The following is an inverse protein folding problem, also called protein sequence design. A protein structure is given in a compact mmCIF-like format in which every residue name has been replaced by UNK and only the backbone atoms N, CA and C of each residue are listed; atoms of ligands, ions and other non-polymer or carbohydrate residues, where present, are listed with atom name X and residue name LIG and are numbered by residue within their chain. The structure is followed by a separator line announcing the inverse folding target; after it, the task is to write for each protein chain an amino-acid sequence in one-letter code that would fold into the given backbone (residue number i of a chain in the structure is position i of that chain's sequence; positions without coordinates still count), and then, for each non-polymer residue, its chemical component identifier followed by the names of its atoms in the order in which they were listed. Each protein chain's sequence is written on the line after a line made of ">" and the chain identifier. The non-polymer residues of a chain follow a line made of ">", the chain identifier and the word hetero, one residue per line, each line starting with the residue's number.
data_IF_311334963973
#
_entry.id   IF_311334963973
#
_cell.length_a   1.000
_cell.length_b   1.000
_cell.length_c   1.000
_cell.angle_alpha   90.00
_cell.angle_beta   90.00
_cell.angle_gamma   90.00
#
_symmetry.space_group_name_H-M   'P 1'
#
loop_
_entity.id
_entity.type
_entity.pdbx_description
1 polymer ?
#
# COMPACT_ATOMS: atom_id res chain seq x y z
N UNK A 1 5.32 -10.41 -18.29
CA UNK A 1 5.35 -9.86 -16.67
C UNK A 1 5.94 -10.38 -15.63
N UNK A 2 6.17 -9.90 -14.77
CA UNK A 2 7.31 -10.76 -13.81
C UNK A 2 6.48 -11.48 -12.58
N UNK A 3 6.36 -13.18 -12.70
CA UNK A 3 5.70 -13.59 -11.88
C UNK A 3 6.86 -14.03 -10.51
N UNK A 4 7.92 -13.25 -10.71
CA UNK A 4 9.00 -13.57 -9.87
C UNK A 4 8.99 -12.72 -8.61
N UNK A 5 8.08 -11.53 -8.31
CA UNK A 5 8.83 -10.00 -7.83
C UNK A 5 7.95 -10.76 -6.36
N UNK A 6 8.95 -11.49 -5.47
CA UNK A 6 8.78 -11.39 -3.89
C UNK A 6 8.68 -10.05 -2.90
N UNK A 7 7.65 -10.35 -2.49
CA UNK A 7 7.58 -8.98 -1.73
C UNK A 7 9.08 -8.37 -1.01
N UNK A 8 9.67 -7.55 -0.92
CA UNK A 8 10.85 -6.95 -0.17
C UNK A 8 10.26 -7.27 1.04
N UNK A 9 11.22 -7.56 1.87
CA UNK A 9 11.05 -7.89 3.67
C UNK A 9 11.44 -6.12 4.31
N UNK A 10 10.55 -6.24 5.59
CA UNK A 10 10.61 -5.00 5.87
C UNK A 10 12.52 -4.65 6.22
N UNK A 11 13.12 -5.41 6.75
CA UNK A 11 14.70 -5.58 6.70
C UNK A 11 15.39 -4.82 5.96
N UNK A 12 15.04 -5.78 4.60
CA UNK A 12 15.79 -5.46 3.07
C UNK A 12 15.17 -3.70 2.68
N UNK A 13 14.14 -3.21 3.37
CA UNK A 13 13.61 -1.92 2.81
C UNK A 13 14.20 -1.05 4.10
N UNK A 14 14.48 -1.42 5.04
CA UNK A 14 14.92 -0.41 6.29
C UNK A 14 16.34 -0.22 5.82
N UNK A 15 17.14 -1.10 5.37
CA UNK A 15 18.70 -1.51 4.97
C UNK A 15 18.62 -0.15 3.51
N UNK A 16 17.75 -0.35 2.18
CA UNK A 16 18.20 0.20 1.35
C UNK A 16 17.54 1.64 1.52
N UNK A 17 17.10 1.84 2.94
CA UNK A 17 16.33 3.68 3.12
C UNK A 17 17.12 4.37 3.68
N UNK A 18 18.43 3.84 4.24
CA UNK A 18 19.61 4.64 4.89
C UNK A 18 20.43 5.46 3.96
N UNK A 19 20.52 4.64 2.26
CA UNK A 19 20.87 5.46 1.63
C UNK A 19 20.47 6.91 0.63
N UNK A 20 19.05 6.87 0.78
CA UNK A 20 17.83 7.59 0.37
C UNK A 20 18.18 8.97 0.95
N UNK A 21 18.40 10.16 0.21
CA UNK A 21 18.49 11.65 0.53
C UNK A 21 17.41 11.91 1.07
N UNK A 22 16.97 13.02 2.03
CA UNK A 22 15.42 12.93 2.75
C UNK A 22 14.22 13.34 1.81
N UNK A 23 15.18 13.99 0.54
CA UNK A 23 13.98 14.56 -0.24
C UNK A 23 13.07 13.10 -1.07
N UNK A 24 14.42 11.96 -0.85
CA UNK A 24 13.68 10.69 -2.07
C UNK A 24 13.05 9.84 -0.85
N UNK A 25 13.33 10.16 0.58
CA UNK A 25 12.08 9.33 1.84
C UNK A 25 10.59 10.05 1.20
N UNK A 26 10.73 11.54 1.31
CA UNK A 26 9.50 12.39 0.93
C UNK A 26 8.77 11.95 0.03
N UNK A 27 9.55 11.48 -1.11
CA UNK A 27 9.16 11.37 -2.14
C UNK A 27 8.06 9.95 -2.35
N UNK A 28 9.05 8.96 -2.26
CA UNK A 28 8.14 7.82 -1.21
C UNK A 28 7.16 7.93 -0.42
N UNK A 29 7.19 8.60 0.90
CA UNK A 29 5.88 8.70 1.39
C UNK A 29 4.66 8.87 0.81
N UNK A 30 5.20 9.80 0.16
CA UNK A 30 3.91 10.75 -1.32
C UNK A 30 3.38 9.73 -1.71
N UNK A 31 4.22 9.24 -2.38
CA UNK A 31 3.29 8.12 -3.79
C UNK A 31 2.89 6.80 -2.78
N UNK A 32 3.01 6.23 -1.66
CA UNK A 32 2.27 5.27 -0.78
C UNK A 32 1.34 5.90 -0.27
N UNK A 33 1.29 7.43 0.26
CA UNK A 33 -0.25 8.15 0.42
C UNK A 33 -1.29 7.81 -0.85
N UNK A 34 -0.43 8.36 -1.96
CA UNK A 34 -1.46 8.46 -3.15
C UNK A 34 -1.90 6.99 -3.46
N UNK A 35 -0.97 6.11 -3.46
CA UNK A 35 -1.63 4.60 -3.91
C UNK A 35 -2.83 4.65 -2.79
N UNK A 36 -2.10 4.68 -1.07
CA UNK A 36 -3.85 4.49 -0.24
C UNK A 36 -5.50 5.45 -0.45
N UNK A 37 -4.82 6.87 -0.94
CA UNK A 37 -5.98 7.20 -1.65
C UNK A 37 -6.80 6.72 -2.97
N UNK A 38 -6.19 6.21 -3.97
CA UNK A 38 -6.75 5.70 -5.02
C UNK A 38 -7.19 4.18 -4.84
N UNK A 39 -6.79 3.25 -3.49
CA UNK A 39 -7.78 2.25 -3.22
C UNK A 39 -8.73 2.60 -2.11
N UNK A 40 -8.81 3.61 -1.32
CA UNK A 40 -9.53 4.03 -0.71
C UNK A 40 -11.06 4.36 -1.46
N UNK A 41 -10.33 4.99 -2.69
CA UNK A 41 -11.59 5.53 -3.70
C UNK A 41 -12.44 4.48 -4.36
N UNK A 42 -11.54 2.98 -4.81
CA UNK A 42 -11.74 1.83 -5.26
C UNK A 42 -12.88 1.18 -4.67
N UNK A 43 -12.42 1.13 -3.36
CA UNK A 43 -13.28 0.64 -2.42
C UNK A 43 -14.96 1.14 -2.42
N UNK A 44 -14.85 2.46 -2.53
CA UNK A 44 -15.80 2.93 -2.41
C UNK A 44 -17.05 2.69 -3.74
N UNK A 45 -16.03 2.67 -4.42
CA UNK A 45 -16.60 2.08 -5.78
C UNK A 45 -17.50 0.38 -5.64
N UNK A 46 -16.76 -0.30 -4.86
CA UNK A 46 -16.85 -1.64 -5.01
C UNK A 46 -18.04 -1.84 -3.95
N UNK A 47 -17.80 -1.19 -2.51
CA UNK A 47 -18.75 -1.23 -1.31
C UNK A 47 -20.63 -1.61 -2.24
N UNK A 48 -21.10 -0.70 -2.87
CA UNK A 48 -22.22 -0.89 -3.39
C UNK A 48 -22.71 -2.22 -4.07
N UNK A 49 -21.97 -3.15 -4.74
CA UNK A 49 -22.01 -4.47 -5.42
C UNK A 49 -21.61 -5.39 -4.32
N UNK A 50 -20.17 -5.46 -3.75
CA UNK A 50 -20.53 -6.36 -2.38
C UNK A 50 -21.70 -6.00 -1.45
N UNK A 51 -22.55 -4.56 -0.96
CA UNK A 51 -23.60 -5.14 -0.62
C UNK A 51 -24.75 -5.76 -1.11
N UNK A 52 -24.54 -5.84 -2.34
CA UNK A 52 -25.23 -6.30 -3.29
C UNK A 52 -25.21 -7.94 -3.37
N UNK A 53 -24.39 -8.61 -2.37
CA UNK A 53 -23.81 -9.97 -2.77
C UNK A 53 -22.67 -10.25 -3.72
N UNK A 54 -22.00 -9.36 -4.40
CA UNK A 54 -20.75 -9.69 -4.93
C UNK A 54 -19.73 -9.97 -4.04
N UNK A 55 -19.70 -11.27 -4.46
CA UNK A 55 -18.42 -11.60 -3.34
C UNK A 55 -16.89 -11.48 -3.56
N UNK A 56 -16.87 -11.31 -5.27
CA UNK A 56 -15.95 -11.07 -5.50
C UNK A 56 -15.32 -9.51 -5.44
N UNK A 57 -15.98 -8.65 -5.76
CA UNK A 57 -16.16 -7.37 -5.06
C UNK A 57 -15.75 -7.09 -3.24
N UNK A 58 -16.19 -8.02 -2.62
CA UNK A 58 -16.23 -7.71 -1.15
C UNK A 58 -14.62 -8.57 -0.55
N UNK A 59 -14.07 -9.62 -1.28
CA UNK A 59 -12.72 -9.80 -1.79
C UNK A 59 -12.02 -9.04 -1.71
N UNK A 60 -12.11 -8.11 -3.35
CA UNK A 60 -11.12 -6.93 -3.70
C UNK A 60 -11.14 -6.07 -2.31
N UNK A 61 -12.20 -5.92 -1.40
CA UNK A 61 -11.94 -4.57 -0.94
C UNK A 61 -11.42 -4.87 0.70
N UNK A 62 -11.45 -6.53 0.85
CA UNK A 62 -10.29 -6.91 1.79
C UNK A 62 -9.23 -6.99 1.45
N UNK A 63 -8.77 -7.56 0.36
CA UNK A 63 -7.08 -7.88 -0.26
C UNK A 63 -6.81 -6.33 -0.36
N UNK A 64 -7.64 -5.35 -0.81
CA UNK A 64 -6.77 -3.46 -0.55
C UNK A 64 -6.49 -3.53 0.39
N UNK A 65 -7.60 -3.11 1.55
CA UNK A 65 -7.55 -3.24 3.09
C UNK A 65 -6.03 -4.00 3.46
N UNK A 66 -6.02 -5.08 3.59
CA UNK A 66 -4.44 -5.53 3.35
C UNK A 66 -3.26 -5.21 3.34
N UNK A 67 -3.47 -4.67 1.85
CA UNK A 67 -2.49 -3.82 1.26
C UNK A 67 -1.67 -2.19 1.91
N UNK A 68 -3.37 -1.89 1.86
CA UNK A 68 -3.10 -0.38 2.72
C UNK A 68 -2.49 -0.42 3.86
N UNK A 69 -3.07 -1.24 4.85
CA UNK A 69 -2.17 -1.62 6.11
C UNK A 69 -0.72 -1.69 5.79
N UNK A 70 -0.33 -2.22 4.74
CA UNK A 70 0.78 -2.43 5.09
C UNK A 70 1.42 -1.40 4.11
N UNK A 71 1.19 -0.62 3.57
CA UNK A 71 1.40 0.80 3.06
C UNK A 71 1.19 1.92 4.26
N UNK A 72 0.53 1.79 5.25
CA UNK A 72 0.80 2.72 6.54
C UNK A 72 1.48 2.11 7.24
N UNK A 73 2.03 1.05 7.55
CA UNK A 73 3.34 0.63 8.15
C UNK A 73 4.47 1.23 7.56
N UNK A 74 4.47 0.97 6.26
CA UNK A 74 6.06 1.36 6.00
C UNK A 74 6.06 3.20 6.01
N UNK A 75 5.08 3.55 5.41
CA UNK A 75 5.02 5.62 5.90
C UNK A 75 5.35 5.71 7.26
N UNK A 76 4.86 4.84 8.49
CA UNK A 76 5.85 5.06 9.83
C UNK A 76 6.74 5.03 9.83
N UNK A 77 7.31 3.74 9.22
CA UNK A 77 8.50 3.59 9.25
C UNK A 77 9.71 4.68 8.68
N UNK A 78 9.13 5.78 7.47
CA UNK A 78 9.67 6.57 6.84
C UNK A 78 9.74 7.89 7.78
N UNK A 79 8.99 7.91 9.02
CA UNK A 79 9.05 9.02 9.64
C UNK A 79 9.57 8.63 11.04
N UNK A 80 10.54 7.81 11.55
CA UNK A 80 11.37 7.40 12.18
C UNK A 80 12.52 7.53 11.45
N UNK A 81 12.99 7.57 10.33
CA UNK A 81 14.20 7.87 10.06
C UNK A 81 14.34 9.28 10.11
#
# INVERSE_FOLDING_TARGET
>A
MSAEARPITAGAFAEAIQELELGSLHAKAAELRNSIYHMQRSNAQLAPFAAEGDQDCADAITENDDVMRRYRARIELLKEE
#
